data_IF_749657481538
#
_entry.id   IF_749657481538
#
_cell.length_a   1.000
_cell.length_b   1.000
_cell.length_c   1.000
_cell.angle_alpha   90.00
_cell.angle_beta   90.00
_cell.angle_gamma   90.00
#
_symmetry.space_group_name_H-M   'P 1'
#
loop_
_entity.id
_entity.type
_entity.pdbx_description
1 polymer ?
#
# COMPACT_ATOMS: atom_id res chain seq x y z
N UNK A 1 -6.90 7.88 -23.96
CA UNK A 1 -5.22 7.83 -24.33
C UNK A 1 -4.54 7.21 -23.40
N UNK A 2 -3.38 6.55 -23.80
CA UNK A 2 -2.03 6.45 -22.83
C UNK A 2 -1.02 6.77 -23.80
N UNK A 3 0.02 7.57 -23.24
CA UNK A 3 1.26 7.57 -24.10
C UNK A 3 2.61 7.63 -24.23
N UNK A 4 2.90 6.73 -24.31
CA UNK A 4 4.33 5.70 -24.57
C UNK A 4 4.04 4.62 -23.26
N UNK A 5 3.26 4.14 -23.53
CA UNK A 5 3.06 2.98 -22.87
C UNK A 5 4.22 1.52 -23.20
N UNK A 6 4.71 1.35 -22.28
CA UNK A 6 5.46 -0.05 -22.07
C UNK A 6 5.32 -0.79 -21.28
N UNK A 7 5.43 -2.00 -21.54
CA UNK A 7 4.98 -3.40 -20.99
C UNK A 7 6.01 -4.34 -21.41
N UNK A 8 7.14 -5.00 -20.65
CA UNK A 8 7.81 -5.89 -20.85
C UNK A 8 7.38 -6.99 -19.68
N UNK A 9 7.44 -8.67 -20.10
CA UNK A 9 7.62 -9.59 -19.00
C UNK A 9 8.57 -10.71 -19.57
N UNK A 10 9.27 -10.53 -18.12
CA UNK A 10 10.71 -12.14 -18.79
C UNK A 10 10.03 -13.10 -17.85
N UNK A 11 9.98 -14.02 -17.89
CA UNK A 11 9.77 -15.59 -17.36
C UNK A 11 10.66 -16.69 -17.72
N UNK A 12 11.11 -17.55 -16.95
CA UNK A 12 11.79 -18.72 -17.05
C UNK A 12 10.81 -19.31 -17.26
N UNK A 13 11.20 -21.18 -17.94
CA UNK A 13 10.15 -21.96 -18.10
C UNK A 13 10.87 -22.71 -16.85
N UNK A 14 9.49 -23.28 -16.19
CA UNK A 14 9.75 -23.84 -14.91
C UNK A 14 10.26 -25.14 -15.09
N UNK A 15 11.22 -25.98 -14.43
CA UNK A 15 11.54 -27.75 -14.34
C UNK A 15 10.03 -28.89 -13.90
N UNK A 16 9.26 -28.04 -13.31
CA UNK A 16 8.30 -28.21 -12.89
C UNK A 16 6.65 -27.28 -13.06
N UNK A 17 5.56 -28.44 -13.75
CA UNK A 17 4.78 -26.76 -14.10
C UNK A 17 3.99 -26.38 -12.96
N UNK A 18 3.47 -25.13 -13.06
CA UNK A 18 3.61 -24.43 -11.99
C UNK A 18 1.60 -24.44 -11.71
N UNK A 19 0.90 -25.67 -12.37
CA UNK A 19 -0.34 -25.89 -11.88
C UNK A 19 -0.08 -27.19 -10.98
N UNK A 20 0.55 -27.82 -10.98
CA UNK A 20 1.07 -28.94 -10.47
C UNK A 20 1.27 -28.39 -9.03
N UNK A 21 2.31 -27.91 -9.04
CA UNK A 21 3.37 -27.29 -7.43
C UNK A 21 4.19 -26.74 -7.44
N UNK A 22 3.39 -25.25 -7.16
CA UNK A 22 3.83 -23.96 -7.64
C UNK A 22 4.91 -23.40 -6.54
N UNK A 23 4.92 -23.79 -5.57
CA UNK A 23 5.70 -24.01 -4.65
C UNK A 23 7.06 -24.48 -4.84
N UNK A 24 6.91 -25.73 -5.54
CA UNK A 24 7.96 -26.73 -5.78
C UNK A 24 8.86 -25.71 -7.41
N UNK A 25 8.22 -25.16 -7.75
CA UNK A 25 8.51 -24.55 -9.06
C UNK A 25 9.62 -23.87 -8.70
N UNK A 26 8.80 -22.78 -7.55
CA UNK A 26 10.00 -21.55 -7.13
C UNK A 26 10.96 -21.96 -6.90
N UNK A 27 11.21 -23.10 -5.92
CA UNK A 27 12.51 -23.92 -5.28
C UNK A 27 13.30 -24.42 -6.65
N UNK A 28 12.88 -25.03 -7.71
CA UNK A 28 13.16 -25.06 -9.26
C UNK A 28 13.79 -24.21 -9.83
N UNK A 29 13.95 -23.22 -9.07
CA UNK A 29 14.22 -21.43 -10.00
C UNK A 29 13.37 -21.13 -10.88
N UNK A 30 12.03 -21.57 -10.53
CA UNK A 30 11.05 -20.43 -11.79
C UNK A 30 10.88 -18.87 -10.96
N UNK A 31 10.92 -17.86 -12.16
CA UNK A 31 11.10 -16.75 -11.86
C UNK A 31 9.85 -16.16 -12.91
N UNK A 32 8.99 -14.81 -12.34
CA UNK A 32 8.41 -14.20 -13.44
C UNK A 32 9.10 -12.60 -13.04
N UNK A 33 9.10 -11.39 -13.93
CA UNK A 33 9.16 -10.68 -13.58
C UNK A 33 8.42 -9.78 -14.97
N UNK A 34 7.09 -8.71 -14.56
CA UNK A 34 6.61 -7.90 -15.51
C UNK A 34 6.54 -6.39 -14.85
N UNK A 35 6.87 -5.58 -16.18
CA UNK A 35 6.70 -4.46 -15.86
C UNK A 35 6.20 -3.53 -16.83
N UNK A 36 5.28 -2.42 -16.17
CA UNK A 36 4.43 -1.76 -16.92
C UNK A 36 4.55 0.05 -16.86
N UNK A 37 4.73 0.66 -17.78
CA UNK A 37 4.56 1.89 -17.39
C UNK A 37 4.21 2.92 -19.20
N UNK A 38 3.84 3.75 -18.10
CA UNK A 38 3.42 5.23 -19.20
C UNK A 38 3.96 6.35 -18.70
N UNK A 39 3.74 7.13 -19.77
CA UNK A 39 4.30 8.60 -19.46
C UNK A 39 3.21 9.54 -18.75
N UNK A 40 1.83 9.01 -19.44
CA UNK A 40 0.66 10.44 -19.54
C UNK A 40 -0.27 9.24 -19.79
N UNK A 41 -1.45 9.05 -19.13
CA UNK A 41 -2.63 8.51 -19.11
C UNK A 41 -3.86 9.31 -18.95
N UNK A 42 -5.06 9.74 -19.82
CA UNK A 42 -6.25 9.82 -19.91
C UNK A 42 -7.30 9.46 -20.33
N UNK A 43 -8.29 9.68 -19.57
CA UNK A 43 -9.76 9.13 -19.96
C UNK A 43 -10.73 9.95 -19.96
N UNK A 44 -11.56 10.35 -20.66
CA UNK A 44 -13.06 11.15 -20.99
C UNK A 44 -13.87 10.87 -20.99
N UNK A 45 -15.23 10.11 -20.07
CA UNK A 45 -16.27 9.76 -20.09
C UNK A 45 -17.27 10.59 -20.12
N UNK A 46 -18.40 10.71 -20.82
CA UNK A 46 -19.43 11.64 -21.00
C UNK A 46 -20.45 10.76 -21.41
N UNK A 47 -21.29 11.15 -20.40
CA UNK A 47 -22.84 10.29 -20.95
C UNK A 47 -24.13 11.45 -20.84
N UNK A 48 -25.19 11.35 -21.27
CA UNK A 48 -26.77 11.85 -20.97
C UNK A 48 -27.54 10.78 -20.49
N UNK A 49 -27.47 11.16 -18.88
CA UNK A 49 -28.48 10.59 -17.98
C UNK A 49 -29.78 10.96 -17.76
N UNK A 50 -30.99 10.88 -17.25
CA UNK A 50 -32.33 11.37 -17.16
C UNK A 50 -32.44 12.47 -16.55
N UNK A 51 -30.97 12.43 -15.68
CA UNK A 51 -30.93 13.96 -14.81
C UNK A 51 -30.01 14.70 -14.82
N UNK A 52 -29.31 14.81 -16.43
CA UNK A 52 -28.73 15.57 -17.38
C UNK A 52 -27.40 15.25 -17.55
N UNK A 53 -26.64 15.90 -18.07
CA UNK A 53 -25.54 15.84 -18.64
C UNK A 53 -24.56 14.95 -17.29
N UNK A 54 -23.19 13.79 -17.81
CA UNK A 54 -22.60 13.74 -16.28
C UNK A 54 -21.36 13.42 -17.18
N UNK A 55 -20.25 13.78 -16.39
CA UNK A 55 -18.60 13.69 -16.81
C UNK A 55 -17.62 13.10 -16.04
N UNK A 56 -16.91 11.92 -16.01
CA UNK A 56 -15.93 11.27 -15.47
C UNK A 56 -14.84 12.12 -16.34
N UNK A 57 -13.83 12.23 -15.60
CA UNK A 57 -12.40 12.51 -16.21
C UNK A 57 -11.67 11.71 -15.16
N UNK A 58 -10.51 11.10 -15.92
CA UNK A 58 -9.28 10.76 -15.06
C UNK A 58 -7.97 11.46 -15.66
N UNK A 59 -6.79 11.45 -15.64
CA UNK A 59 -5.61 11.82 -16.01
C UNK A 59 -4.29 11.68 -15.11
N UNK A 60 -3.44 11.21 -15.69
CA UNK A 60 -2.02 10.65 -14.80
C UNK A 60 -1.03 11.26 -15.52
N UNK A 61 0.05 11.39 -14.99
CA UNK A 61 1.45 11.50 -14.97
C UNK A 61 1.92 10.33 -14.97
N UNK A 62 2.93 10.34 -15.35
CA UNK A 62 4.26 8.73 -15.45
C UNK A 62 3.37 7.99 -14.11
N UNK A 63 3.41 7.08 -14.64
CA UNK A 63 3.27 5.64 -13.72
C UNK A 63 4.11 4.60 -14.41
N UNK A 64 4.24 3.65 -13.26
CA UNK A 64 4.79 2.15 -13.21
C UNK A 64 4.28 1.35 -12.28
N UNK A 65 4.02 0.15 -12.82
CA UNK A 65 4.23 -1.18 -11.58
C UNK A 65 5.08 -2.25 -12.44
N UNK A 66 5.55 -2.90 -11.02
CA UNK A 66 6.99 -3.95 -11.20
C UNK A 66 5.83 -4.86 -10.41
N UNK A 67 6.10 -6.07 -11.14
CA UNK A 67 5.87 -7.77 -10.14
C UNK A 67 6.80 -8.24 -10.45
N UNK A 68 7.15 -8.65 -9.62
CA UNK A 68 8.54 -10.04 -9.46
C UNK A 68 8.36 -10.94 -8.50
N UNK A 69 8.12 -12.30 -9.37
CA UNK A 69 8.00 -13.65 -8.22
C UNK A 69 9.42 -14.57 -8.64
N UNK A 70 9.74 -15.21 -7.36
CA UNK A 70 10.57 -15.80 -7.90
C UNK A 70 11.58 -16.90 -6.43
N UNK A 71 12.35 -17.45 -6.43
CA UNK A 71 12.46 -18.32 -4.86
C UNK A 71 13.04 -17.01 -3.81
N UNK A 72 13.15 -15.55 -4.12
CA UNK A 72 13.51 -14.57 -3.54
C UNK A 72 11.94 -14.32 -2.62
N UNK A 73 10.75 -14.15 -3.66
CA UNK A 73 9.80 -14.34 -2.55
C UNK A 73 8.50 -13.32 -3.90
N UNK A 74 7.78 -12.54 -3.05
CA UNK A 74 6.83 -11.63 -3.95
C UNK A 74 7.23 -10.24 -3.87
N UNK A 75 8.13 -9.56 -5.12
CA UNK A 75 8.01 -8.06 -4.97
C UNK A 75 6.97 -7.51 -5.74
N UNK A 76 5.88 -6.47 -5.36
CA UNK A 76 5.26 -5.58 -6.04
C UNK A 76 5.66 -4.25 -5.84
N UNK A 77 5.83 -3.30 -6.63
CA UNK A 77 6.31 -1.51 -6.55
C UNK A 77 5.28 -0.80 -7.55
N UNK A 78 4.61 -0.30 -7.18
CA UNK A 78 3.63 0.69 -7.76
C UNK A 78 4.09 2.31 -7.78
N UNK A 79 4.34 3.05 -8.61
CA UNK A 79 4.50 4.85 -8.45
C UNK A 79 3.99 5.21 -9.53
N UNK A 80 3.01 6.32 -9.06
CA UNK A 80 2.07 6.84 -10.26
C UNK A 80 2.53 8.25 -9.64
N UNK A 81 2.14 9.50 -10.91
CA UNK A 81 2.44 10.75 -10.35
C UNK A 81 1.54 11.81 -11.03
N UNK A 82 1.07 12.84 -10.67
CA UNK A 82 -0.08 13.74 -10.53
C UNK A 82 -1.38 13.39 -11.14
N UNK A 83 -2.02 12.68 -10.64
CA UNK A 83 -3.35 11.97 -10.49
C UNK A 83 -4.33 13.03 -10.12
N UNK A 84 -5.52 13.22 -11.40
CA UNK A 84 -6.99 13.98 -11.30
C UNK A 84 -7.84 13.07 -11.48
N UNK A 85 -8.56 13.20 -10.68
CA UNK A 85 -10.14 11.98 -10.72
C UNK A 85 -11.18 13.19 -10.62
N UNK A 86 -11.76 13.75 -12.16
CA UNK A 86 -13.11 14.47 -11.75
C UNK A 86 -14.66 14.05 -12.20
N UNK A 87 -15.34 14.06 -11.42
CA UNK A 87 -16.79 13.54 -11.55
C UNK A 87 -17.46 14.56 -11.56
N UNK A 88 -18.33 14.92 -12.69
CA UNK A 88 -19.23 16.26 -12.79
C UNK A 88 -20.50 16.14 -12.93
N UNK A 89 -21.65 15.66 -12.33
CA UNK A 89 -23.41 15.97 -12.69
C UNK A 89 -23.68 17.31 -12.42
N UNK A 90 -23.45 18.46 -13.77
CA UNK A 90 -24.04 19.62 -13.54
C UNK A 90 -25.27 20.50 -12.74
N UNK A 91 -26.73 19.06 -13.17
CA UNK A 91 -27.63 19.28 -13.18
C UNK A 91 -28.33 19.29 -11.51
N UNK A 92 -26.85 18.04 -10.70
CA UNK A 92 -27.36 18.30 -9.22
C UNK A 92 -26.67 19.42 -8.37
N UNK A 93 -25.37 20.05 -9.14
CA UNK A 93 -24.41 20.69 -8.57
C UNK A 93 -23.18 19.97 -8.47
N UNK A 94 -22.80 18.99 -8.64
CA UNK A 94 -21.98 18.00 -8.12
C UNK A 94 -20.44 18.18 -8.93
N UNK A 95 -19.84 18.07 -8.22
CA UNK A 95 -18.48 18.76 -9.04
C UNK A 95 -17.21 18.40 -7.66
N UNK A 96 -16.72 17.00 -8.69
CA UNK A 96 -16.06 16.37 -7.31
C UNK A 96 -14.59 16.16 -8.01
N UNK A 97 -13.72 16.68 -7.04
CA UNK A 97 -12.33 16.79 -7.48
C UNK A 97 -11.44 15.90 -6.56
N UNK A 98 -10.53 15.42 -6.95
CA UNK A 98 -9.40 14.92 -5.80
C UNK A 98 -8.64 15.01 -6.98
N UNK A 99 -7.10 14.54 -6.35
CA UNK A 99 -6.15 15.08 -7.09
C UNK A 99 -4.90 14.47 -6.03
N UNK A 100 -3.68 14.51 -6.41
CA UNK A 100 -2.73 14.08 -5.59
C UNK A 100 -1.34 14.10 -6.31
N UNK A 101 0.02 14.63 -5.63
CA UNK A 101 0.87 14.73 -6.64
C UNK A 101 1.97 13.03 -7.21
N UNK A 102 1.75 12.46 -6.00
CA UNK A 102 2.67 11.24 -5.79
C UNK A 102 1.76 10.21 -4.88
N UNK A 103 1.59 8.65 -5.87
CA UNK A 103 1.35 7.44 -4.69
C UNK A 103 2.57 6.43 -5.06
N UNK A 104 3.02 6.21 -4.15
CA UNK A 104 4.13 4.81 -4.60
C UNK A 104 3.31 3.72 -3.54
N UNK A 105 3.65 2.62 -3.91
CA UNK A 105 3.46 1.43 -2.89
C UNK A 105 4.62 0.39 -3.34
N UNK A 106 4.93 -0.35 -2.32
CA UNK A 106 5.98 -1.10 -2.35
C UNK A 106 5.81 -2.51 -1.22
N UNK A 107 5.71 -3.55 -1.96
CA UNK A 107 5.66 -4.81 -1.05
C UNK A 107 6.61 -5.79 -1.20
N UNK A 108 7.64 -6.43 -0.50
CA UNK A 108 8.17 -7.54 -0.41
C UNK A 108 7.94 -8.41 0.37
N UNK A 109 7.94 -9.58 0.32
CA UNK A 109 7.53 -10.84 1.24
C UNK A 109 8.22 -12.06 0.79
N UNK A 110 8.67 -13.13 1.95
CA UNK A 110 9.38 -14.53 1.68
C UNK A 110 7.85 -15.15 0.89
N UNK A 111 7.86 -15.97 0.25
CA UNK A 111 6.94 -16.57 -0.05
C UNK A 111 7.38 -18.52 0.50
N UNK A 112 8.70 -19.03 0.58
CA UNK A 112 9.05 -20.17 0.79
C UNK A 112 9.63 -20.35 2.19
N UNK A 113 9.46 -21.59 2.59
CA UNK A 113 10.23 -21.90 3.87
C UNK A 113 11.87 -22.19 3.62
N UNK A 114 12.62 -21.16 3.80
CA UNK A 114 14.07 -21.19 3.74
C UNK A 114 14.95 -21.14 5.06
N UNK A 115 16.30 -21.88 5.23
CA UNK A 115 16.86 -21.65 6.79
C UNK A 115 17.13 -20.53 6.53
N UNK A 116 17.06 -20.06 8.12
CA UNK A 116 17.51 -18.96 8.59
C UNK A 116 16.09 -17.68 8.31
N UNK A 117 16.99 -16.30 8.38
CA UNK A 117 15.80 -14.96 8.35
C UNK A 117 15.79 -14.96 7.52
N UNK A 118 14.69 -14.27 7.17
CA UNK A 118 14.22 -14.07 5.72
C UNK A 118 13.18 -12.39 5.91
N UNK A 119 14.07 -11.31 4.87
CA UNK A 119 13.42 -9.90 5.10
C UNK A 119 11.97 -10.10 4.30
N UNK A 120 11.40 -9.22 4.64
CA UNK A 120 10.15 -8.39 4.29
C UNK A 120 9.84 -6.68 4.73
N UNK A 121 9.00 -6.33 3.64
CA UNK A 121 9.41 -4.59 3.56
C UNK A 121 7.83 -4.90 3.27
N UNK A 122 7.49 -3.29 3.42
CA UNK A 122 6.15 -2.35 2.96
C UNK A 122 5.94 -1.43 3.11
N UNK A 123 5.94 -0.41 1.60
CA UNK A 123 5.51 0.91 2.35
C UNK A 123 4.69 1.53 1.33
N UNK A 124 4.16 2.78 1.62
CA UNK A 124 3.10 3.35 1.01
C UNK A 124 3.20 4.90 1.15
N UNK A 125 3.23 5.49 -0.13
CA UNK A 125 3.38 7.08 -0.38
C UNK A 125 2.60 7.41 -0.86
N UNK A 126 1.20 7.99 -0.60
CA UNK A 126 0.24 9.09 -0.66
C UNK A 126 0.70 11.06 -0.22
N UNK A 127 1.46 12.11 -1.23
CA UNK A 127 1.59 13.16 -1.12
C UNK A 127 0.53 13.89 -1.69
N UNK A 128 0.80 15.22 -1.29
CA UNK A 128 -0.21 16.15 -1.91
C UNK A 128 -1.91 15.62 -2.35
N UNK A 129 -2.72 14.91 -1.09
CA UNK A 129 -3.49 14.67 -1.60
C UNK A 129 -4.51 16.04 -1.26
N UNK A 130 -5.49 16.73 -2.43
CA UNK A 130 -6.04 17.24 -2.46
C UNK A 130 -8.06 16.82 -2.49
N UNK A 131 -8.54 17.26 -1.81
CA UNK A 131 -9.98 16.92 -2.21
C UNK A 131 -10.88 18.54 -2.38
N UNK A 132 -11.74 18.52 -3.78
CA UNK A 132 -12.49 19.80 -3.74
C UNK A 132 -13.80 19.98 -2.27
N UNK A 133 -13.86 21.26 -2.46
CA UNK A 133 -14.68 21.53 -1.49
C UNK A 133 -15.96 21.02 -1.58
N UNK A 134 -16.43 20.36 -2.51
CA UNK A 134 -18.06 19.60 -2.96
C UNK A 134 -17.70 17.76 -2.15
N UNK A 135 -16.10 17.85 -2.22
CA UNK A 135 -15.83 16.52 -1.33
C UNK A 135 -15.63 16.92 0.07
N UNK A 136 -14.87 18.00 0.63
CA UNK A 136 -14.99 17.95 1.48
C UNK A 136 -15.96 18.44 2.41
N UNK A 137 -17.14 18.65 2.12
CA UNK A 137 -18.33 19.47 2.69
C UNK A 137 -18.77 18.06 3.37
N UNK A 138 -18.91 16.77 2.64
CA UNK A 138 -19.46 16.05 3.02
C UNK A 138 -18.52 15.67 4.26
N UNK A 139 -17.42 15.70 4.86
CA UNK A 139 -17.02 15.14 6.10
C UNK A 139 -16.96 16.49 7.21
N UNK A 140 -16.94 17.56 7.12
CA UNK A 140 -16.67 18.81 7.44
C UNK A 140 -17.46 20.07 6.75
N UNK A 141 -18.95 19.81 6.69
CA UNK A 141 -19.98 20.46 6.62
C UNK A 141 -19.56 22.16 7.44
N UNK A 142 -19.22 22.00 8.62
CA UNK A 142 -19.11 23.17 9.25
C UNK A 142 -17.35 24.00 8.92
N UNK A 143 -16.90 23.41 8.27
CA UNK A 143 -15.37 23.90 8.01
C UNK A 143 -14.40 24.07 9.04
N UNK A 144 -14.76 22.84 10.32
CA UNK A 144 -13.85 22.99 11.51
C UNK A 144 -12.79 22.48 11.56
N UNK A 145 -12.30 21.87 9.95
CA UNK A 145 -10.95 21.01 9.85
C UNK A 145 -10.50 22.11 8.44
N UNK A 146 -9.19 21.94 8.68
CA UNK A 146 -8.51 23.02 7.32
C UNK A 146 -8.31 21.48 6.16
N UNK A 147 -8.45 22.57 5.20
CA UNK A 147 -8.71 21.59 4.02
C UNK A 147 -7.67 22.09 2.85
N UNK A 148 -6.27 21.35 3.26
CA UNK A 148 -5.18 21.53 2.83
C UNK A 148 -4.84 20.16 2.54
N UNK A 149 -3.86 19.84 1.82
CA UNK A 149 -3.01 19.12 1.09
C UNK A 149 -2.50 18.15 1.78
N UNK A 150 -3.54 16.31 2.23
CA UNK A 150 -2.39 15.79 2.73
C UNK A 150 -1.72 14.60 2.33
N UNK A 151 -0.96 14.48 3.27
CA UNK A 151 0.18 13.55 3.17
C UNK A 151 0.82 12.27 3.55
N UNK A 152 0.27 10.73 3.25
CA UNK A 152 0.46 9.78 4.32
C UNK A 152 2.25 9.05 3.38
N UNK A 153 3.34 8.71 4.86
CA UNK A 153 4.20 7.81 4.11
C UNK A 153 4.09 7.14 5.25
N UNK A 154 4.51 5.62 5.14
CA UNK A 154 4.38 4.44 6.06
C UNK A 154 5.45 3.48 5.16
N UNK A 155 6.68 3.67 6.21
CA UNK A 155 7.73 2.26 5.52
C UNK A 155 8.16 1.35 6.97
N UNK A 156 7.76 0.18 6.24
CA UNK A 156 7.96 -0.74 7.70
C UNK A 156 9.24 -1.69 6.88
N UNK A 157 10.12 -2.67 7.68
CA UNK A 157 10.83 -3.40 7.03
C UNK A 157 11.09 -4.48 8.72
N UNK A 158 10.94 -5.58 8.38
CA UNK A 158 11.80 -6.70 9.52
C UNK A 158 12.04 -7.98 8.51
N UNK A 159 11.98 -8.92 9.88
CA UNK A 159 12.71 -10.01 9.43
C UNK A 159 11.55 -11.39 9.81
N UNK A 160 11.45 -12.51 9.17
CA UNK A 160 10.63 -13.56 9.82
C UNK A 160 11.69 -14.95 9.59
N UNK A 161 11.35 -16.27 10.48
CA UNK A 161 11.03 -17.40 10.22
C UNK A 161 9.89 -18.02 9.42
N UNK A 162 9.96 -18.46 8.17
CA UNK A 162 8.57 -19.38 8.15
C UNK A 162 8.50 -20.39 8.48
N UNK A 163 7.79 -21.30 8.83
CA UNK A 163 7.29 -22.83 9.26
C UNK A 163 6.54 -23.33 7.71
N UNK A 164 5.83 -22.52 7.24
CA UNK A 164 5.23 -22.70 5.95
C UNK A 164 5.08 -21.72 4.66
N UNK A 165 4.91 -22.40 3.97
CA UNK A 165 5.17 -21.54 2.69
C UNK A 165 4.15 -20.89 2.34
N UNK A 166 4.20 -19.04 2.22
CA UNK A 166 3.00 -18.29 1.80
C UNK A 166 2.26 -19.04 0.60
N UNK A 167 2.65 -19.63 -0.44
CA UNK A 167 1.90 -20.20 -1.18
C UNK A 167 1.45 -21.61 -1.08
N UNK A 168 1.87 -22.64 0.02
CA UNK A 168 0.90 -23.55 0.34
C UNK A 168 -0.94 -24.16 0.46
N UNK A 169 -1.13 -25.20 -0.33
CA UNK A 169 -2.30 -24.91 -0.12
C UNK A 169 -3.13 -25.30 1.70
N UNK A 170 -1.82 -25.18 2.58
CA UNK A 170 -2.72 -25.25 4.28
C UNK A 170 -3.04 -23.55 4.01
N UNK A 171 -1.97 -22.53 3.19
CA UNK A 171 -2.60 -21.52 3.83
C UNK A 171 -3.88 -21.00 3.30
N UNK A 172 -3.53 -21.09 1.66
CA UNK A 172 -4.45 -20.70 0.74
C UNK A 172 -5.86 -20.83 1.40
N UNK A 173 -6.38 -22.25 1.67
CA UNK A 173 -7.43 -22.57 1.87
C UNK A 173 -8.20 -22.85 3.29
N UNK A 174 -7.26 -22.06 4.24
CA UNK A 174 -7.68 -21.89 5.72
C UNK A 174 -7.91 -20.58 5.94
N UNK A 175 -9.50 -20.11 6.31
CA UNK A 175 -10.24 -19.01 6.87
C UNK A 175 -9.61 -19.07 8.52
N UNK A 176 -9.04 -20.01 9.73
CA UNK A 176 -9.11 -19.52 10.39
C UNK A 176 -7.10 -20.22 10.42
N UNK A 177 -6.41 -19.50 10.34
CA UNK A 177 -4.88 -19.62 10.14
C UNK A 177 -4.67 -19.35 11.27
N UNK A 178 -3.61 -19.34 12.50
CA UNK A 178 -3.34 -18.84 13.58
C UNK A 178 -1.81 -18.39 12.75
N UNK A 179 -1.11 -17.36 13.32
CA UNK A 179 -0.28 -16.27 12.28
C UNK A 179 1.20 -17.64 12.94
N UNK A 180 1.18 -18.02 14.45
CA UNK A 180 2.06 -18.71 14.72
C UNK A 180 2.51 -19.95 13.87
N UNK A 181 1.48 -20.76 13.28
CA UNK A 181 1.29 -21.86 12.51
C UNK A 181 2.15 -21.06 11.44
N UNK A 182 2.67 -19.93 10.74
CA UNK A 182 3.18 -19.84 9.55
C UNK A 182 4.40 -19.03 9.74
N UNK A 183 4.45 -18.89 10.81
CA UNK A 183 6.10 -18.35 10.93
C UNK A 183 6.28 -17.50 12.09
N UNK A 184 7.23 -16.78 12.52
CA UNK A 184 7.85 -16.30 13.77
C UNK A 184 8.46 -14.96 13.71
N UNK A 185 7.91 -13.95 13.27
CA UNK A 185 8.19 -12.73 12.92
C UNK A 185 9.51 -12.14 14.23
N UNK A 186 10.73 -11.88 13.94
CA UNK A 186 11.52 -11.76 14.50
C UNK A 186 12.27 -9.73 14.73
N UNK A 187 12.12 -9.59 13.86
CA UNK A 187 12.49 -8.28 13.93
C UNK A 187 11.39 -7.51 13.33
N UNK A 188 10.84 -6.44 13.32
CA UNK A 188 10.21 -5.49 13.18
C UNK A 188 11.28 -3.36 13.24
N UNK A 189 10.63 -3.02 12.03
CA UNK A 189 11.18 -1.87 12.08
C UNK A 189 10.35 -0.80 11.42
N UNK A 190 9.77 0.51 11.80
CA UNK A 190 9.56 1.33 11.44
C UNK A 190 10.14 2.35 10.76
N UNK A 191 10.74 2.27 9.50
CA UNK A 191 11.68 3.32 9.15
C UNK A 191 10.79 4.99 9.08
N UNK A 192 9.76 5.11 8.36
CA UNK A 192 8.98 6.35 8.76
C UNK A 192 7.78 5.87 8.65
N UNK A 193 6.94 6.64 9.40
CA UNK A 193 5.45 7.24 9.16
C UNK A 193 5.37 8.74 9.20
N UNK A 194 5.14 8.82 8.16
CA UNK A 194 4.02 10.37 8.82
C UNK A 194 2.89 10.64 7.66
N UNK A 195 2.19 11.36 8.90
CA UNK A 195 0.77 11.58 8.22
C UNK A 195 0.67 13.46 8.88
N UNK A 196 0.45 14.01 7.63
CA UNK A 196 -0.10 15.63 7.38
C UNK A 196 -1.35 15.98 7.09
N UNK A 197 -2.01 16.11 7.90
CA UNK A 197 -3.50 16.22 7.20
C UNK A 197 -4.50 17.03 8.27
N UNK A 198 -5.48 17.72 8.06
CA UNK A 198 -5.91 19.04 8.60
C UNK A 198 -5.32 19.75 9.92
N UNK A 199 -3.75 20.02 9.51
CA UNK A 199 -2.92 21.04 10.13
C UNK A 199 -2.37 20.31 11.07
N UNK A 200 -2.69 18.96 11.42
CA UNK A 200 -1.93 18.44 12.18
C UNK A 200 -0.91 17.30 11.56
N UNK A 201 0.71 17.54 11.83
CA UNK A 201 1.64 16.39 11.32
C UNK A 201 1.84 15.23 12.93
N UNK A 202 1.91 14.39 11.81
CA UNK A 202 2.34 13.35 13.30
C UNK A 202 3.64 12.79 12.42
N UNK A 203 4.73 12.19 13.02
CA UNK A 203 5.76 11.59 12.75
C UNK A 203 5.98 10.47 14.03
N UNK A 204 6.06 9.24 13.17
CA UNK A 204 6.78 8.22 14.27
C UNK A 204 7.90 7.20 13.62
N UNK A 205 8.77 6.66 14.70
CA UNK A 205 9.89 5.56 14.04
C UNK A 205 10.06 4.63 14.86
N UNK A 206 10.46 3.32 15.08
CA UNK A 206 10.13 2.34 15.77
C UNK A 206 11.34 0.88 15.69
N UNK A 207 12.17 0.91 16.13
CA UNK A 207 12.73 -1.02 16.30
C UNK A 207 12.36 -1.67 17.40
N UNK A 208 12.38 -2.67 16.96
CA UNK A 208 11.54 -3.73 17.79
C UNK A 208 12.38 -4.99 17.06
N UNK A 209 12.75 -5.91 18.11
CA UNK A 209 13.20 -7.01 18.49
C UNK A 209 11.73 -8.26 19.01
N UNK A 210 11.25 -9.51 18.52
CA UNK A 210 10.47 -10.27 18.94
C UNK A 210 10.95 -11.55 19.95
N UNK A 211 10.76 -11.61 21.33
CA UNK A 211 11.01 -12.76 22.26
C UNK A 211 9.88 -13.34 21.86
N UNK A 212 10.22 -14.60 21.31
CA UNK A 212 9.54 -15.74 20.47
C UNK A 212 8.75 -16.75 21.71
N UNK A 213 9.54 -16.60 22.56
CA UNK A 213 10.03 -17.67 23.92
C UNK A 213 8.24 -16.81 24.74
N UNK A 214 8.00 -15.57 25.11
CA UNK A 214 7.13 -14.56 26.08
C UNK A 214 6.18 -14.77 24.76
N UNK A 215 5.09 -15.44 25.32
CA UNK A 215 3.91 -15.02 24.62
C UNK A 215 2.77 -14.60 25.85
N UNK A 216 3.05 -15.16 27.23
CA UNK A 216 2.35 -13.96 28.03
C UNK A 216 2.21 -12.40 28.43
N UNK A 217 3.16 -12.36 28.19
CA UNK A 217 3.26 -10.77 28.38
C UNK A 217 1.88 -9.97 27.64
N UNK A 218 2.35 -10.58 26.43
CA UNK A 218 1.23 -9.38 25.05
C UNK A 218 0.02 -10.47 25.27
N UNK A 219 -0.62 -11.54 25.92
CA UNK A 219 -2.08 -12.07 25.53
C UNK A 219 -1.84 -12.90 24.23
N UNK A 220 -0.76 -13.39 23.84
CA UNK A 220 -0.22 -14.42 22.75
C UNK A 220 0.03 -13.88 21.33
N UNK A 221 0.33 -12.31 21.77
CA UNK A 221 1.40 -12.10 20.72
C UNK A 221 3.19 -12.04 21.14
N UNK A 222 4.22 -12.60 20.78
CA UNK A 222 5.82 -11.99 21.11
C UNK A 222 6.32 -10.86 21.43
N UNK A 223 6.81 -11.19 22.81
CA UNK A 223 6.82 -9.66 23.32
C UNK A 223 7.84 -8.93 22.64
N UNK A 224 7.75 -7.91 22.23
CA UNK A 224 8.03 -6.79 21.47
C UNK A 224 9.58 -5.98 22.27
N UNK A 225 10.90 -5.95 21.95
CA UNK A 225 11.75 -5.44 22.47
C UNK A 225 12.59 -4.50 21.75
N UNK A 226 12.33 -3.14 22.09
CA UNK A 226 12.55 -2.06 21.25
C UNK A 226 12.80 -0.57 21.48
N UNK A 227 12.55 0.32 21.09
CA UNK A 227 12.15 1.65 21.29
C UNK A 227 11.70 2.06 20.03
N UNK A 228 10.63 3.38 20.13
CA UNK A 228 10.24 4.03 19.29
C UNK A 228 10.00 5.61 19.77
N UNK A 229 9.55 6.39 18.77
CA UNK A 229 9.74 7.89 18.96
C UNK A 229 8.25 8.24 18.32
N UNK A 230 7.41 8.99 18.74
CA UNK A 230 6.27 9.74 18.43
C UNK A 230 6.21 11.01 18.28
N UNK A 231 5.87 12.05 17.48
CA UNK A 231 6.24 13.28 17.24
C UNK A 231 4.77 13.78 16.79
N UNK A 232 3.95 14.57 17.47
CA UNK A 232 2.62 15.23 17.16
C UNK A 232 3.00 16.73 17.13
N UNK A 233 2.70 17.50 16.18
CA UNK A 233 2.33 19.02 15.75
C UNK A 233 1.23 19.42 15.64
N UNK A 234 0.50 20.93 15.86
CA UNK A 234 -0.34 21.11 15.30
C UNK A 234 -1.60 20.69 16.44
N UNK A 235 -1.40 19.84 17.33
CA UNK A 235 -3.11 18.85 17.93
C UNK A 235 -3.40 20.22 18.67
N UNK A 236 -2.75 21.03 19.34
CA UNK A 236 -3.57 21.73 20.57
C UNK A 236 -4.46 22.41 19.34
N UNK A 237 -4.36 23.24 18.20
CA UNK A 237 -4.81 23.82 17.37
C UNK A 237 -6.03 23.24 16.67
N UNK A 238 -5.81 22.13 16.54
CA UNK A 238 -7.11 21.01 16.06
C UNK A 238 -8.13 20.92 16.85
N UNK A 239 -7.62 20.52 18.27
CA UNK A 239 -8.46 20.60 19.38
C UNK A 239 -9.51 22.19 19.56
N UNK A 240 -8.36 22.95 19.92
CA UNK A 240 -9.57 24.52 19.76
C UNK A 240 -10.25 24.60 18.47
N UNK A 241 -10.46 24.19 17.36
CA UNK A 241 -11.01 24.27 16.32
C UNK A 241 -12.41 23.54 16.54
N UNK A 242 -12.41 22.37 17.50
CA UNK A 242 -13.58 21.25 17.82
C UNK A 242 -14.25 21.54 19.13
N UNK A 243 -13.97 22.81 19.72
CA UNK A 243 -14.77 22.96 20.78
C UNK A 243 -15.79 24.31 20.05
#
# INVERSE_FOLDING_TARGET
VMDQLKSSSVSNEPEVPIDEDFELALEKGFSSTSNFSFDKSELVLNANAPGGPLSLSFSSGPASLTNAISEAGLIIQSDNQKTVLNFKVPSNGWDFELDFQEFGAAVNIPLLVKTGEQEFGMSIKLSGLNLSDTIWNFFDADNIMLNQPATLEFDIEGSTVLVEGLTSEAIIGNQNLNPLEIGQILSFKLNDFLLDAFGVTVEANGDFEFDNEDFQTFDGIPRPMGKGSLKIQGSNAFMERLE
#
